data_IF_240732145459
#
_entry.id   IF_240732145459
#
_cell.length_a   1.000
_cell.length_b   1.000
_cell.length_c   1.000
_cell.angle_alpha   90.00
_cell.angle_beta   90.00
_cell.angle_gamma   90.00
#
_symmetry.space_group_name_H-M   'P 1'
#
loop_
_entity.id
_entity.type
_entity.pdbx_description
1 polymer ?
#
# COMPACT_ATOMS: atom_id res chain seq x y z
N UNK A 1 29.42 -28.99 -13.21
CA UNK A 1 28.32 -29.09 -12.40
C UNK A 1 27.56 -27.57 -13.39
N UNK A 2 26.45 -27.86 -13.69
CA UNK A 2 25.74 -26.98 -14.71
C UNK A 2 25.39 -26.31 -13.58
N UNK A 3 25.75 -24.99 -13.43
CA UNK A 3 24.61 -24.04 -12.66
C UNK A 3 23.60 -24.10 -13.46
N UNK A 4 22.66 -24.63 -11.97
CA UNK A 4 20.94 -24.68 -11.96
C UNK A 4 20.42 -23.00 -11.67
N UNK A 5 20.54 -22.74 -13.54
CA UNK A 5 19.93 -21.35 -13.89
C UNK A 5 18.35 -21.68 -14.45
N UNK A 6 17.45 -21.28 -13.42
CA UNK A 6 16.16 -21.43 -13.75
C UNK A 6 15.45 -20.31 -14.36
N UNK A 7 14.36 -20.19 -15.19
CA UNK A 7 14.17 -19.30 -15.98
C UNK A 7 12.24 -19.29 -15.60
N UNK A 8 11.59 -17.78 -15.28
CA UNK A 8 10.60 -18.41 -14.85
C UNK A 8 9.70 -16.82 -15.40
N UNK A 9 8.26 -16.46 -15.67
CA UNK A 9 7.21 -15.76 -15.88
C UNK A 9 6.56 -15.63 -14.95
N UNK A 10 6.50 -13.80 -14.31
CA UNK A 10 5.79 -13.22 -13.20
C UNK A 10 5.01 -11.94 -13.61
N UNK A 11 4.22 -11.41 -12.74
CA UNK A 11 3.28 -10.23 -13.51
C UNK A 11 3.92 -9.71 -11.68
N UNK A 12 4.56 -8.28 -12.30
CA UNK A 12 4.78 -7.85 -10.94
C UNK A 12 5.12 -5.66 -10.46
N UNK A 13 4.47 -5.35 -10.41
CA UNK A 13 4.78 -3.72 -9.82
C UNK A 13 6.06 -3.47 -9.42
N UNK A 14 6.53 -2.52 -10.25
CA UNK A 14 8.04 -2.07 -9.93
C UNK A 14 7.77 -1.11 -8.68
N UNK A 15 8.06 -1.52 -7.52
CA UNK A 15 8.30 -0.37 -6.41
C UNK A 15 9.26 0.56 -5.81
N UNK A 16 10.33 0.10 -6.51
CA UNK A 16 11.63 0.82 -6.41
C UNK A 16 12.39 1.02 -7.62
N UNK A 17 13.19 1.77 -8.20
CA UNK A 17 14.24 1.69 -9.30
C UNK A 17 14.86 2.67 -8.87
N UNK A 18 16.60 2.14 -9.12
CA UNK A 18 18.12 2.71 -9.06
C UNK A 18 18.63 2.57 -10.33
N UNK A 19 19.45 3.47 -10.35
CA UNK A 19 20.14 3.69 -11.60
C UNK A 19 21.15 2.92 -11.47
N UNK A 20 22.46 1.89 -11.88
CA UNK A 20 23.55 1.22 -12.10
C UNK A 20 24.11 1.40 -13.03
N UNK A 21 25.00 2.23 -13.02
CA UNK A 21 25.73 3.09 -14.23
C UNK A 21 24.92 3.68 -14.66
N UNK A 22 25.29 3.64 -16.24
CA UNK A 22 24.63 4.58 -17.07
C UNK A 22 23.47 4.39 -17.91
N UNK A 23 23.37 2.73 -17.83
CA UNK A 23 22.65 2.43 -19.50
C UNK A 23 21.99 0.89 -18.33
N UNK A 24 22.15 0.84 -17.43
CA UNK A 24 21.61 -0.35 -15.90
C UNK A 24 20.85 0.31 -14.80
N UNK A 25 19.15 -0.68 -14.96
CA UNK A 25 18.45 -0.10 -13.50
C UNK A 25 19.00 -1.60 -12.90
N UNK A 26 18.56 -1.64 -11.49
CA UNK A 26 18.02 -2.06 -10.27
C UNK A 26 16.98 -2.02 -10.01
N UNK A 27 16.17 -2.66 -9.87
CA UNK A 27 14.83 -2.99 -9.56
C UNK A 27 14.10 -4.11 -8.31
N UNK A 28 13.30 -3.30 -7.31
CA UNK A 28 12.27 -4.25 -6.96
C UNK A 28 11.34 -4.72 -7.29
N UNK A 29 10.83 -5.13 -7.14
CA UNK A 29 9.39 -5.46 -7.93
C UNK A 29 8.29 -6.28 -7.11
N UNK A 30 7.06 -6.12 -6.69
CA UNK A 30 6.72 -6.95 -5.75
C UNK A 30 5.57 -7.79 -6.79
N UNK A 31 6.15 -9.15 -6.49
CA UNK A 31 5.33 -10.04 -7.92
C UNK A 31 4.08 -11.20 -7.39
N UNK A 32 3.54 -11.20 -8.31
CA UNK A 32 1.95 -11.94 -7.85
C UNK A 32 2.86 -13.28 -7.32
N UNK A 33 3.73 -14.14 -7.80
CA UNK A 33 4.13 -15.83 -7.68
C UNK A 33 5.18 -15.74 -6.53
N UNK A 34 6.08 -14.60 -6.37
CA UNK A 34 7.35 -14.58 -5.33
C UNK A 34 7.42 -13.92 -4.54
N UNK A 35 6.39 -13.10 -4.23
CA UNK A 35 6.32 -11.61 -3.16
C UNK A 35 7.30 -11.24 -3.70
N UNK A 36 8.41 -10.36 -3.11
CA UNK A 36 9.15 -8.95 -3.44
C UNK A 36 10.75 -9.65 -3.35
N UNK A 37 10.87 -9.27 -4.83
CA UNK A 37 12.56 -9.83 -5.44
C UNK A 37 13.11 -8.52 -5.88
N UNK A 38 14.45 -7.97 -6.17
CA UNK A 38 15.03 -7.42 -6.59
C UNK A 38 15.97 -7.98 -7.91
N UNK A 39 15.74 -7.38 -8.96
CA UNK A 39 16.27 -8.16 -10.46
C UNK A 39 16.66 -6.81 -10.77
N UNK A 40 18.23 -7.14 -11.23
CA UNK A 40 18.84 -6.59 -12.51
C UNK A 40 18.72 -6.59 -13.65
N UNK A 41 18.20 -5.41 -14.31
CA UNK A 41 17.69 -4.81 -15.97
C UNK A 41 18.83 -4.13 -16.62
N UNK A 42 19.42 -5.07 -17.06
CA UNK A 42 20.75 -4.55 -18.27
C UNK A 42 20.37 -4.04 -19.67
N UNK A 43 20.98 -3.14 -19.71
CA UNK A 43 20.58 -1.96 -20.95
C UNK A 43 19.22 -1.15 -20.56
N UNK A 44 18.18 -1.11 -19.35
CA UNK A 44 17.23 -0.88 -19.29
C UNK A 44 17.02 0.90 -19.41
N UNK A 45 17.72 1.60 -19.71
CA UNK A 45 18.09 3.14 -19.58
C UNK A 45 18.19 3.53 -21.41
N UNK A 46 18.62 2.33 -21.79
CA UNK A 46 19.22 2.48 -23.03
C UNK A 46 18.01 3.21 -24.00
N UNK A 47 18.33 4.41 -24.79
CA UNK A 47 16.70 4.95 -26.02
C UNK A 47 16.03 3.64 -26.48
N UNK A 48 16.99 3.03 -27.19
CA UNK A 48 16.48 1.53 -27.63
C UNK A 48 15.85 0.26 -27.24
N UNK A 49 16.01 0.66 -25.52
CA UNK A 49 15.67 -0.35 -25.12
C UNK A 49 14.23 -0.60 -24.70
N UNK A 50 13.39 -1.56 -24.91
CA UNK A 50 12.68 -2.41 -24.65
C UNK A 50 11.95 -2.80 -23.64
N UNK A 51 12.71 -2.92 -22.37
CA UNK A 51 12.56 -2.67 -20.90
C UNK A 51 12.49 -0.95 -20.26
N UNK A 52 12.79 -0.16 -20.43
CA UNK A 52 13.02 1.05 -20.01
C UNK A 52 11.31 1.10 -19.39
N UNK A 53 10.67 1.50 -19.95
CA UNK A 53 9.04 1.39 -19.60
C UNK A 53 8.84 0.75 -18.56
N UNK A 54 8.74 -0.37 -19.45
CA UNK A 54 8.59 -2.00 -18.38
C UNK A 54 9.24 -1.75 -17.01
N UNK A 55 10.57 -1.53 -16.57
CA UNK A 55 11.26 -1.19 -15.27
C UNK A 55 10.93 -0.19 -14.84
N UNK A 56 10.61 0.85 -15.12
CA UNK A 56 9.73 2.04 -14.24
C UNK A 56 9.14 2.22 -13.27
N UNK A 57 9.15 2.81 -12.13
CA UNK A 57 8.64 3.08 -11.23
C UNK A 57 7.03 2.96 -11.32
N UNK A 58 6.22 2.01 -10.19
CA UNK A 58 4.75 2.19 -10.50
C UNK A 58 4.41 1.75 -12.42
N UNK A 59 5.14 1.08 -12.47
CA UNK A 59 4.94 0.19 -13.51
C UNK A 59 4.57 -0.99 -13.46
N UNK A 60 3.27 -1.71 -13.55
CA UNK A 60 3.10 -2.81 -13.36
C UNK A 60 3.43 -3.83 -15.16
N UNK A 61 3.95 -4.78 -15.33
CA UNK A 61 4.58 -5.59 -15.94
C UNK A 61 4.48 -7.34 -15.77
N UNK A 62 4.77 -7.89 -17.10
CA UNK A 62 5.02 -9.15 -17.21
C UNK A 62 6.46 -8.93 -17.17
N UNK A 63 6.94 -9.85 -16.69
CA UNK A 63 8.51 -10.54 -16.61
C UNK A 63 9.14 -12.08 -17.17
N UNK A 64 9.72 -11.81 -17.65
CA UNK A 64 10.75 -13.20 -17.66
C UNK A 64 11.84 -12.74 -17.31
N UNK A 65 12.05 -13.59 -16.22
CA UNK A 65 13.29 -13.26 -15.24
C UNK A 65 14.14 -14.94 -14.97
N UNK A 66 15.77 -14.81 -15.00
CA UNK A 66 16.78 -15.39 -15.06
C UNK A 66 17.11 -15.79 -13.83
N UNK A 67 17.23 -16.56 -12.85
CA UNK A 67 17.16 -16.91 -11.92
C UNK A 67 18.51 -17.65 -11.68
N UNK A 68 19.78 -17.24 -10.87
CA UNK A 68 21.18 -18.02 -10.82
C UNK A 68 21.42 -17.60 -9.39
N UNK A 69 21.44 -18.62 -8.74
CA UNK A 69 21.11 -18.89 -7.46
C UNK A 69 20.52 -17.64 -6.65
N UNK A 70 20.88 -16.48 -5.74
CA UNK A 70 20.33 -15.69 -5.03
C UNK A 70 19.82 -14.48 -6.27
N UNK A 71 20.30 -14.39 -7.31
CA UNK A 71 20.46 -13.61 -8.36
C UNK A 71 19.44 -13.22 -9.11
N UNK A 72 18.75 -12.15 -9.45
CA UNK A 72 17.73 -12.09 -10.16
C UNK A 72 18.14 -11.00 -11.43
N UNK A 73 17.89 -11.68 -12.81
CA UNK A 73 18.46 -10.52 -14.02
C UNK A 73 16.84 -10.73 -15.08
N UNK A 74 16.75 -9.87 -15.27
CA UNK A 74 15.29 -9.00 -16.39
C UNK A 74 15.81 -9.81 -17.19
N UNK A 75 15.02 -10.81 -18.17
CA UNK A 75 15.61 -11.36 -19.56
C UNK A 75 14.64 -10.79 -20.59
N UNK A 76 13.42 -10.35 -20.24
CA UNK A 76 12.94 -9.49 -20.84
C UNK A 76 11.31 -9.00 -20.17
N UNK A 77 10.48 -8.02 -20.84
CA UNK A 77 9.76 -6.99 -19.48
C UNK A 77 9.03 -6.47 -20.65
N UNK A 78 7.43 -6.35 -20.39
CA UNK A 78 6.72 -5.54 -21.41
C UNK A 78 5.62 -5.31 -20.51
N UNK A 79 4.91 -3.87 -20.55
CA UNK A 79 4.48 -3.02 -19.73
C UNK A 79 3.10 -3.40 -20.20
N UNK A 80 2.15 -4.26 -18.79
CA UNK A 80 0.52 -3.99 -19.03
C UNK A 80 0.11 -2.73 -18.45
N UNK A 81 0.53 -1.98 -17.70
CA UNK A 81 0.30 -0.61 -17.07
C UNK A 81 0.98 -0.08 -16.43
N UNK A 82 0.79 1.59 -17.09
CA UNK A 82 1.82 2.61 -16.56
C UNK A 82 0.66 3.55 -15.24
N UNK A 83 1.08 3.39 -14.32
CA UNK A 83 0.80 4.36 -13.19
C UNK A 83 0.64 5.60 -13.16
N UNK A 84 2.18 5.82 -13.65
CA UNK A 84 2.85 7.37 -13.49
C UNK A 84 2.17 8.18 -15.19
N UNK A 85 1.40 9.10 -15.29
CA UNK A 85 1.45 9.63 -16.54
C UNK A 85 2.06 10.86 -16.29
N UNK A 86 2.44 11.56 -17.65
CA UNK A 86 2.78 13.08 -17.20
C UNK A 86 1.46 14.31 -17.10
N UNK A 87 1.49 14.48 -16.17
CA UNK A 87 0.42 15.74 -15.98
C UNK A 87 -0.35 14.84 -14.43
N UNK A 88 0.33 14.34 -13.52
CA UNK A 88 -0.04 13.60 -12.36
C UNK A 88 0.26 14.44 -11.54
N UNK A 89 -0.63 14.70 -10.43
CA UNK A 89 -0.84 15.80 -9.60
C UNK A 89 0.49 15.72 -8.23
N UNK A 90 1.39 16.19 -8.12
CA UNK A 90 2.75 16.14 -6.72
C UNK A 90 2.08 15.29 -5.80
N UNK A 91 1.07 15.25 -4.94
CA UNK A 91 0.53 14.75 -3.93
C UNK A 91 -0.22 13.08 -4.38
N UNK A 92 -0.52 12.98 -5.58
CA UNK A 92 -0.98 11.63 -6.31
C UNK A 92 0.20 11.00 -6.09
N UNK A 93 1.95 11.41 -7.07
CA UNK A 93 2.65 10.86 -6.81
C UNK A 93 3.41 10.53 -5.21
N UNK A 94 3.27 11.28 -4.20
CA UNK A 94 3.81 11.17 -3.00
C UNK A 94 3.09 10.18 -2.32
N UNK A 95 1.69 10.01 -2.99
CA UNK A 95 1.17 8.76 -1.95
C UNK A 95 0.90 7.64 -2.82
N UNK A 96 1.74 7.56 -4.01
CA UNK A 96 1.96 6.26 -4.98
C UNK A 96 2.98 6.00 -4.48
N UNK A 97 3.94 6.95 -4.28
CA UNK A 97 5.40 6.44 -3.59
C UNK A 97 5.17 5.86 -1.87
N UNK A 98 4.42 6.29 -1.18
CA UNK A 98 4.24 5.65 0.01
C UNK A 98 4.06 4.59 0.06
N UNK A 99 2.82 4.17 -0.93
CA UNK A 99 2.23 2.63 -1.34
C UNK A 99 3.35 1.86 -1.43
N UNK A 100 4.45 2.05 -2.39
CA UNK A 100 5.36 1.44 -2.62
C UNK A 100 6.29 1.22 -1.39
N UNK A 101 6.71 2.07 -0.80
CA UNK A 101 7.15 2.07 0.93
C UNK A 101 6.27 1.41 1.52
N UNK A 102 5.25 1.07 1.62
CA UNK A 102 4.20 0.09 2.49
C UNK A 102 4.36 -1.06 2.13
N UNK A 103 4.77 -1.67 0.57
CA UNK A 103 5.16 -2.86 0.24
C UNK A 103 6.20 -3.13 0.67
N UNK A 104 7.16 -2.20 0.76
CA UNK A 104 8.32 -3.11 1.31
C UNK A 104 8.41 -3.34 2.75
N UNK A 105 7.63 -2.87 3.12
CA UNK A 105 7.63 -2.71 4.33
C UNK A 105 6.83 -4.03 5.06
N UNK A 106 5.30 -4.22 4.52
CA UNK A 106 4.56 -5.44 5.10
C UNK A 106 5.12 -6.69 4.54
N UNK A 107 5.37 -6.60 2.92
CA UNK A 107 5.50 -8.01 1.98
C UNK A 107 6.71 -8.65 2.18
N UNK A 108 6.97 -10.17 2.39
CA UNK A 108 8.15 -10.38 2.79
C UNK A 108 8.45 -10.69 1.93
N UNK A 109 10.15 -11.10 1.78
CA UNK A 109 10.97 -11.26 0.22
C UNK A 109 10.73 -12.72 0.46
N UNK A 110 10.51 -13.10 -1.08
CA UNK A 110 10.11 -14.30 -1.68
C UNK A 110 8.63 -15.41 -1.00
N UNK A 111 7.69 -14.72 -0.27
CA UNK A 111 6.55 -15.09 0.18
C UNK A 111 5.46 -14.16 -0.56
N UNK A 112 4.68 -15.33 -1.67
CA UNK A 112 3.54 -14.42 -2.16
C UNK A 112 2.50 -13.90 -1.36
N UNK A 113 2.08 -12.48 -1.93
CA UNK A 113 1.04 -11.74 -1.51
C UNK A 113 0.04 -11.06 -2.24
N UNK A 114 -0.78 -12.19 -2.95
CA UNK A 114 -1.78 -11.60 -4.10
C UNK A 114 -2.71 -11.10 -3.50
N UNK A 115 -3.31 -10.87 -2.37
CA UNK A 115 -4.17 -10.08 -1.69
C UNK A 115 -3.76 -8.59 -1.83
N UNK A 116 -3.00 -8.53 -0.82
CA UNK A 116 -1.64 -7.45 -0.56
C UNK A 116 -1.78 -6.56 -2.43
N UNK A 117 -0.89 -7.27 -2.90
CA UNK A 117 -0.44 -7.23 -4.65
C UNK A 117 -2.04 -6.44 -5.00
N UNK A 118 -3.34 -6.99 -5.13
CA UNK A 118 -4.09 -6.80 -5.63
C UNK A 118 -4.78 -5.39 -4.45
N UNK A 119 -4.82 -4.70 -3.38
CA UNK A 119 -4.97 -3.93 -2.62
C UNK A 119 -3.97 -2.56 -2.82
N UNK A 120 -3.12 -2.72 -3.69
CA UNK A 120 -1.81 -1.94 -4.13
C UNK A 120 -1.79 -1.33 -5.47
N UNK A 121 -2.55 -2.54 -5.96
CA UNK A 121 -2.82 -2.20 -7.60
C UNK A 121 -4.36 -1.60 -8.29
N UNK A 122 -5.28 -1.60 -7.14
CA UNK A 122 -6.62 -1.05 -6.92
C UNK A 122 -6.35 0.43 -6.24
N UNK A 123 -5.87 0.37 -5.37
CA UNK A 123 -5.43 1.98 -4.26
C UNK A 123 -4.64 2.97 -5.65
N UNK A 124 -3.62 2.30 -6.43
CA UNK A 124 -3.20 2.96 -7.90
C UNK A 124 -4.11 3.95 -8.28
N UNK A 125 -5.28 2.45 -9.07
CA UNK A 125 -5.76 2.64 -9.90
C UNK A 125 -6.90 3.76 -9.80
N UNK A 126 -7.39 4.20 -8.24
CA UNK A 126 -8.21 5.10 -8.08
C UNK A 126 -7.54 6.16 -7.64
N UNK A 127 -6.58 6.16 -7.14
CA UNK A 127 -6.05 7.79 -7.13
C UNK A 127 -5.71 8.26 -8.46
N UNK A 128 -4.76 7.37 -9.16
CA UNK A 128 -4.10 7.75 -10.11
C UNK A 128 -4.99 7.78 -11.42
N UNK A 129 -5.89 6.54 -11.41
CA UNK A 129 -6.59 6.42 -12.83
C UNK A 129 -8.17 7.05 -12.85
N UNK A 130 -8.99 7.00 -11.50
CA UNK A 130 -9.87 7.63 -11.81
C UNK A 130 -9.97 9.23 -10.62
N UNK A 131 -9.10 9.36 -10.12
CA UNK A 131 -8.48 10.35 -9.17
C UNK A 131 -9.15 10.62 -8.36
N UNK A 132 -9.94 9.98 -7.24
CA UNK A 132 -10.53 9.78 -6.17
C UNK A 132 -9.52 10.53 -4.87
N UNK A 133 -10.63 11.01 -3.96
CA UNK A 133 -9.73 12.24 -3.28
C UNK A 133 -8.61 11.59 -2.41
N UNK A 134 -7.67 11.85 -2.57
CA UNK A 134 -6.39 11.23 -2.07
C UNK A 134 -6.07 10.48 -0.63
N UNK A 135 -6.76 11.48 0.40
CA UNK A 135 -6.89 11.37 1.91
C UNK A 135 -7.64 9.83 2.28
N UNK A 136 -8.85 9.82 1.01
CA UNK A 136 -9.84 7.91 1.44
C UNK A 136 -9.07 7.12 0.59
N UNK A 137 -8.47 7.65 -0.31
CA UNK A 137 -7.81 6.01 -0.93
C UNK A 137 -6.74 5.71 0.37
N UNK A 138 -5.52 6.63 0.37
CA UNK A 138 -5.13 6.39 1.69
C UNK A 138 -5.44 5.63 3.08
N UNK A 139 -6.30 6.26 3.09
CA UNK A 139 -7.27 5.49 4.50
C UNK A 139 -7.79 3.92 4.72
N UNK A 140 -7.98 3.71 2.96
CA UNK A 140 -8.47 2.65 2.61
C UNK A 140 -7.54 1.43 2.68
N UNK A 141 -6.35 1.65 2.12
CA UNK A 141 -5.15 1.42 1.11
C UNK A 141 -4.58 1.14 2.98
N UNK A 142 -4.27 1.70 4.01
CA UNK A 142 -3.64 1.61 5.20
C UNK A 142 -4.17 0.81 5.80
N UNK A 143 -5.78 1.11 6.64
CA UNK A 143 -6.42 0.06 7.33
C UNK A 143 -6.60 -1.25 6.76
N UNK A 144 -6.89 -1.95 5.65
CA UNK A 144 -7.17 -2.98 4.66
C UNK A 144 -5.50 -3.52 4.86
N UNK A 145 -4.37 -2.64 4.26
CA UNK A 145 -2.85 -3.36 4.42
C UNK A 145 -2.58 -3.65 6.02
N UNK A 146 -3.35 -2.98 7.21
CA UNK A 146 -2.98 -3.06 8.41
C UNK A 146 -3.87 -4.42 8.67
N UNK A 147 -4.99 -4.83 8.06
CA UNK A 147 -5.79 -6.30 8.28
C UNK A 147 -5.26 -7.44 7.76
N UNK A 148 -4.99 -7.01 6.41
CA UNK A 148 -3.87 -8.48 5.54
C UNK A 148 -2.65 -8.96 6.29
N UNK A 149 -1.59 -7.56 7.07
CA UNK A 149 -0.43 -7.71 7.60
C UNK A 149 -1.07 -8.56 9.17
N UNK A 150 -2.06 -8.79 9.81
CA UNK A 150 -2.23 -9.54 10.83
C UNK A 150 -2.43 -8.74 11.87
N UNK A 151 -2.30 -7.32 11.91
CA UNK A 151 -3.27 -6.19 12.70
C UNK A 151 -4.31 -5.34 12.35
N UNK A 152 -4.98 -6.20 12.31
CA UNK A 152 -6.70 -6.17 12.04
C UNK A 152 -7.39 -5.31 13.11
N UNK A 153 -7.18 -4.19 13.41
CA UNK A 153 -8.55 -3.71 14.52
C UNK A 153 -9.66 -4.10 14.62
N UNK A 154 -9.78 -4.37 16.15
CA UNK A 154 -11.38 -4.92 16.68
C UNK A 154 -12.34 -3.64 16.41
N UNK A 155 -13.17 -3.79 15.66
CA UNK A 155 -13.96 -2.65 15.65
C UNK A 155 -15.42 -3.12 15.86
N UNK A 156 -16.21 -4.04 15.96
CA UNK A 156 -17.26 -4.90 15.56
C UNK A 156 -17.95 -4.24 17.08
N UNK A 157 -17.38 -3.79 18.53
CA UNK A 157 -17.99 -3.32 19.34
C UNK A 157 -16.96 -2.76 20.72
N UNK A 158 -17.25 -2.48 21.66
CA UNK A 158 -16.73 -1.90 22.65
C UNK A 158 -16.02 -3.33 23.71
N UNK A 159 -14.78 -3.38 23.45
CA UNK A 159 -14.05 -4.44 23.99
C UNK A 159 -14.43 -4.83 25.54
N UNK A 160 -14.71 -3.96 26.28
CA UNK A 160 -15.02 -3.99 27.81
C UNK A 160 -16.62 -4.51 27.86
N UNK A 161 -17.91 -4.18 27.26
CA UNK A 161 -19.21 -4.37 27.58
C UNK A 161 -19.87 -4.78 26.08
N UNK A 162 -19.24 -4.66 25.18
CA UNK A 162 -19.67 -5.69 24.09
C UNK A 162 -21.02 -4.40 23.52
N UNK A 163 -20.73 -3.07 23.71
CA UNK A 163 -22.04 -2.24 22.92
C UNK A 163 -21.61 -1.92 21.34
N UNK A 164 -22.31 -2.61 20.95
CA UNK A 164 -22.01 -2.02 19.24
C UNK A 164 -22.18 -0.80 18.57
N UNK A 165 -22.75 -0.11 19.23
CA UNK A 165 -23.11 1.47 18.46
C UNK A 165 -23.14 2.32 19.94
N UNK A 166 -22.57 3.31 19.79
CA UNK A 166 -22.81 4.53 20.55
C UNK A 166 -22.78 6.25 20.13
N UNK A 167 -22.85 7.08 20.41
CA UNK A 167 -23.78 8.26 20.09
C UNK A 167 -21.77 8.90 19.84
N UNK A 168 -21.13 8.24 20.14
CA UNK A 168 -19.42 8.55 20.60
C UNK A 168 -19.20 7.40 20.87
N UNK A 169 -17.96 6.97 19.92
CA UNK A 169 -17.35 5.77 20.35
C UNK A 169 -15.79 6.12 20.20
N UNK A 170 -14.68 5.58 20.96
CA UNK A 170 -13.61 5.53 21.21
C UNK A 170 -12.26 4.69 20.83
N UNK A 171 -11.96 4.90 19.74
CA UNK A 171 -10.49 4.19 19.56
C UNK A 171 -9.08 4.17 20.06
N UNK A 172 -9.10 3.56 20.29
CA UNK A 172 -7.40 2.95 21.13
C UNK A 172 -6.12 2.51 20.07
N UNK A 173 -5.74 3.68 19.43
CA UNK A 173 -5.07 3.16 18.38
C UNK A 173 -3.21 2.38 18.62
N UNK A 174 -3.05 2.61 20.00
CA UNK A 174 -2.28 1.50 20.17
C UNK A 174 -2.59 -0.03 20.26
N UNK A 175 -3.93 -0.15 20.95
CA UNK A 175 -4.51 -1.56 20.65
C UNK A 175 -5.28 -2.07 19.84
N UNK A 176 -5.68 -1.39 18.71
CA UNK A 176 -6.36 -1.48 17.51
C UNK A 176 -7.78 -1.72 18.25
N UNK A 177 -8.77 -1.54 19.11
CA UNK A 177 -9.65 -1.57 20.12
C UNK A 177 -10.77 -0.39 20.01
N UNK A 178 -11.83 -0.79 20.16
CA UNK A 178 -12.93 0.31 20.70
C UNK A 178 -13.60 0.37 22.20
N UNK A 179 -13.76 1.72 22.43
CA UNK A 179 -14.48 1.14 23.77
C UNK A 179 -15.82 2.41 23.60
N UNK A 180 -16.71 2.34 24.19
CA UNK A 180 -18.08 3.08 24.03
C UNK A 180 -17.73 4.12 25.14
N UNK A 181 -18.58 4.91 25.27
CA UNK A 181 -18.28 6.31 26.30
C UNK A 181 -18.45 6.05 27.80
N UNK A 182 -19.29 5.34 28.15
CA UNK A 182 -19.18 4.34 29.09
C UNK A 182 -17.87 4.00 29.64
N UNK A 183 -17.43 3.05 29.19
CA UNK A 183 -15.63 2.38 29.37
C UNK A 183 -14.78 3.29 28.85
N UNK A 184 -14.36 4.30 28.24
CA UNK A 184 -13.04 4.69 28.19
C UNK A 184 -12.91 5.34 29.48
N UNK A 185 -13.43 5.43 30.46
CA UNK A 185 -13.02 6.20 31.66
C UNK A 185 -11.92 5.29 32.33
N UNK A 186 -10.63 5.97 32.71
CA UNK A 186 -9.38 5.66 33.24
C UNK A 186 -8.24 5.24 31.64
N UNK A 187 -8.39 5.47 30.47
CA UNK A 187 -8.00 5.15 29.45
C UNK A 187 -7.53 6.40 29.00
N UNK A 188 -6.06 7.02 28.58
CA UNK A 188 -5.34 7.88 28.13
C UNK A 188 -5.52 7.79 26.07
N UNK A 189 -5.56 8.81 25.81
CA UNK A 189 -4.92 8.64 23.94
C UNK A 189 -5.70 8.09 23.33
N UNK A 190 -7.28 7.80 23.79
CA UNK A 190 -8.32 7.36 22.88
C UNK A 190 -8.55 8.65 22.30
N UNK A 191 -8.78 8.33 21.12
CA UNK A 191 -9.70 9.16 19.73
C UNK A 191 -11.13 8.98 19.28
N UNK A 192 -11.78 9.98 19.80
CA UNK A 192 -13.72 9.96 19.40
C UNK A 192 -13.53 9.67 18.07
N UNK A 193 -14.38 8.64 17.73
CA UNK A 193 -14.95 8.31 16.60
C UNK A 193 -16.75 8.69 16.52
N UNK A 194 -16.57 9.15 15.46
CA UNK A 194 -17.87 9.49 15.05
C UNK A 194 -18.69 8.09 14.06
N UNK A 195 -20.13 8.26 14.25
CA UNK A 195 -20.22 7.26 13.77
C UNK A 195 -20.08 6.61 12.07
N UNK A 196 -19.87 7.86 11.77
CA UNK A 196 -20.11 7.90 9.88
C UNK A 196 -17.99 7.45 10.23
N UNK A 197 -17.53 7.88 10.28
CA UNK A 197 -16.36 7.27 10.78
C UNK A 197 -15.92 5.85 11.04
N UNK A 198 -16.97 5.61 12.10
CA UNK A 198 -16.83 3.67 12.63
C UNK A 198 -17.03 3.21 11.49
N UNK A 199 -18.28 4.07 10.73
CA UNK A 199 -19.05 2.86 9.65
C UNK A 199 -18.13 2.56 8.67
N UNK A 200 -17.48 3.60 8.16
CA UNK A 200 -16.40 3.56 7.31
C UNK A 200 -14.91 2.77 7.51
N UNK A 201 -14.51 2.45 8.71
CA UNK A 201 -13.62 1.68 9.51
C UNK A 201 -14.17 0.40 9.27
N UNK A 202 -15.25 0.41 9.91
CA UNK A 202 -15.75 -1.04 9.54
C UNK A 202 -15.95 -1.71 8.05
N UNK A 203 -16.16 -0.81 7.10
CA UNK A 203 -16.49 -1.30 5.57
C UNK A 203 -15.56 -1.29 5.33
N UNK A 204 -14.34 -0.40 5.32
CA UNK A 204 -12.64 -1.24 4.67
C UNK A 204 -12.51 -2.27 5.10
N UNK A 205 -12.80 -3.06 7.16
CA UNK A 205 -11.79 -4.39 7.28
C UNK A 205 -12.63 -5.17 6.72
N UNK A 206 -14.38 -4.93 7.08
CA UNK A 206 -14.88 -6.66 7.21
C UNK A 206 -15.37 -6.65 5.82
N UNK A 207 -15.57 -5.32 4.74
CA UNK A 207 -16.58 -5.97 3.57
C UNK A 207 -15.18 -6.66 2.16
N UNK A 208 -16.21 -7.55 1.54
CA UNK A 208 -15.55 -8.42 0.38
C UNK A 208 -14.71 -7.29 -0.26
N UNK A 209 -13.57 -7.48 -0.92
CA UNK A 209 -12.72 -6.86 -1.66
C UNK A 209 -13.49 -6.07 -2.80
N UNK A 210 -14.19 -6.92 -3.56
CA UNK A 210 -15.04 -6.11 -4.49
C UNK A 210 -16.09 -4.59 -4.11
N UNK A 211 -16.49 -4.59 -2.96
CA UNK A 211 -16.62 -3.29 -2.56
C UNK A 211 -15.93 -2.58 -1.73
N UNK A 212 -14.71 -2.94 -1.27
CA UNK A 212 -13.53 -1.87 -0.48
C UNK A 212 -13.60 -0.80 -1.13
N UNK A 213 -14.04 -0.40 -2.27
CA UNK A 213 -14.10 1.03 -2.67
C UNK A 213 -15.33 1.33 -3.02
N UNK A 214 -16.59 1.03 -2.84
CA UNK A 214 -17.57 1.12 -3.05
C UNK A 214 -18.51 2.37 -2.21
N UNK A 215 -17.83 3.16 -1.55
CA UNK A 215 -18.27 3.74 -0.89
C UNK A 215 -17.68 5.34 -0.55
N UNK A 216 -18.27 6.51 -0.07
CA UNK A 216 -18.51 8.00 -0.04
C UNK A 216 -18.15 8.38 0.98
N UNK A 217 -17.02 9.16 1.67
CA UNK A 217 -17.57 9.83 2.82
C UNK A 217 -17.22 11.50 2.76
N UNK A 218 -17.97 12.56 3.42
CA UNK A 218 -17.27 13.67 3.15
C UNK A 218 -15.81 13.96 3.67
N UNK A 219 -15.61 15.37 2.90
CA UNK A 219 -13.53 14.96 2.50
C UNK A 219 -13.54 15.48 4.07
N UNK A 220 -14.01 16.51 4.97
CA UNK A 220 -13.72 16.02 5.94
C UNK A 220 -13.23 15.15 6.84
N UNK A 221 -14.56 14.07 6.61
CA UNK A 221 -14.48 12.92 7.56
C UNK A 221 -13.25 11.82 6.87
N UNK A 222 -13.49 12.37 5.75
CA UNK A 222 -11.78 11.41 4.72
C UNK A 222 -10.51 11.79 5.56
N UNK A 223 -9.95 13.02 5.56
CA UNK A 223 -9.72 13.90 5.93
C UNK A 223 -8.96 12.90 7.55
N UNK A 224 -9.73 13.84 8.83
CA UNK A 224 -9.76 12.49 9.75
C UNK A 224 -9.51 11.10 9.82
N UNK A 225 -10.15 10.70 8.97
CA UNK A 225 -9.96 9.01 9.10
C UNK A 225 -8.48 8.92 8.27
N UNK A 226 -7.72 8.94 7.43
CA UNK A 226 -6.41 9.23 6.72
C UNK A 226 -5.39 9.76 7.84
N UNK A 227 -5.62 10.62 8.71
CA UNK A 227 -5.14 10.69 9.64
C UNK A 227 -5.15 9.85 10.94
N UNK A 228 -6.04 9.19 11.04
CA UNK A 228 -6.05 8.43 12.45
C UNK A 228 -5.59 6.91 11.91
N UNK A 229 -5.66 6.34 10.44
CA UNK A 229 -4.78 4.99 9.54
C UNK A 229 -3.60 5.61 9.80
N UNK A 230 -3.14 6.50 9.27
CA UNK A 230 -1.79 6.65 9.31
C UNK A 230 -0.85 6.63 10.79
N UNK A 231 -1.35 6.56 11.56
CA UNK A 231 -0.93 6.98 12.86
C UNK A 231 -1.31 5.36 13.13
N UNK A 232 -1.88 4.81 12.97
CA UNK A 232 -2.29 3.20 12.80
C UNK A 232 -0.83 2.45 12.51
N UNK A 233 -1.37 2.01 11.02
CA UNK A 233 -0.61 1.99 10.31
C UNK A 233 1.33 1.88 11.30
N UNK A 234 2.02 3.18 11.25
CA UNK A 234 2.55 3.15 12.08
C UNK A 234 3.31 2.69 13.24
N UNK A 235 2.33 2.61 13.46
CA UNK A 235 2.29 2.37 14.82
C UNK A 235 2.19 0.65 15.38
N UNK A 236 1.39 0.10 13.97
CA UNK A 236 1.57 -1.48 14.29
C UNK A 236 2.67 -1.87 13.80
N UNK A 237 3.52 -1.52 12.61
CA UNK A 237 4.45 -1.67 12.09
C UNK A 237 5.61 -1.22 12.21
N UNK A 238 5.38 -0.47 13.75
CA UNK A 238 7.21 0.08 14.49
C UNK A 238 7.79 0.48 13.38
N UNK A 239 7.32 1.47 12.15
CA UNK A 239 8.03 2.10 10.91
C UNK A 239 7.37 3.39 10.78
N UNK A 240 8.73 3.80 10.49
CA UNK A 240 8.40 5.59 10.41
C UNK A 240 8.62 5.58 8.71
N UNK A 241 7.70 6.04 8.05
CA UNK A 241 7.50 6.27 6.42
C UNK A 241 8.27 7.37 5.91
N UNK A 242 9.26 7.69 5.03
CA UNK A 242 9.63 9.28 5.37
C UNK A 242 8.76 9.44 4.09
N UNK A 243 8.46 8.76 2.85
CA UNK A 243 7.30 9.02 2.09
C UNK A 243 6.09 9.49 2.67
N UNK A 244 5.70 8.94 3.27
CA UNK A 244 4.70 9.66 4.87
C UNK A 244 4.29 10.95 4.58
N UNK A 245 5.47 10.81 5.51
CA UNK A 245 6.38 12.55 6.12
C UNK A 245 6.16 13.19 4.73
N UNK A 246 6.86 13.00 4.18
CA UNK A 246 6.75 13.67 2.71
C UNK A 246 5.25 14.11 2.26
N UNK A 247 4.30 13.51 2.42
CA UNK A 247 2.89 13.30 1.57
C UNK A 247 2.36 14.17 2.71
N UNK A 248 2.24 13.97 3.61
CA UNK A 248 2.04 14.91 4.98
C UNK A 248 2.27 16.17 5.06
N UNK A 249 3.32 16.54 4.45
CA UNK A 249 4.16 18.11 3.78
C UNK A 249 3.63 18.79 3.15
N UNK A 250 3.19 17.92 2.19
CA UNK A 250 2.06 18.45 0.93
C UNK A 250 1.12 18.65 0.81
N UNK A 251 0.50 18.14 1.38
CA UNK A 251 -1.07 18.02 1.41
C UNK A 251 -1.72 18.92 2.48
N UNK A 252 -0.91 19.82 3.28
CA UNK A 252 -1.17 20.43 3.88
C UNK A 252 -1.59 21.80 3.44
N UNK A 253 -0.82 22.55 2.29
CA UNK A 253 -1.47 23.40 1.42
C UNK A 253 -2.26 23.82 0.85
#
# INVERSE_FOLDING_TARGET
MEENQSRFTTEALVIKEMSVGENDRLVTLFTKDYGIIRAFAAGAKSIKSKKGTATSLLTYSSFTILKKKDTYKIYEATPIRLFFRTGSEIEELALAQYFCELCGVIVSSGIPDGEFLRLILNSLHFLMGERRYPPLIKAITELRAAALAGFMPNLVACERCGKFEDDMMYFDISEGRLLCSDCKANTSGLTPIEPTLLSAMRHIVYSEFSRLYSFTIPEESADKLSEITGKYITLQTDHRFATLDFYNSISKE
#
